data_IF_713049020033
#
_entry.id   IF_713049020033
#
_cell.length_a   1.000
_cell.length_b   1.000
_cell.length_c   1.000
_cell.angle_alpha   90.00
_cell.angle_beta   90.00
_cell.angle_gamma   90.00
#
_symmetry.space_group_name_H-M   'P 1'
#
loop_
_entity.id
_entity.type
_entity.pdbx_description
1 polymer ?
#
# COMPACT_ATOMS: atom_id res chain seq x y z
N UNK A 1 26.26 24.56 33.88
CA UNK A 1 26.81 23.78 33.11
C UNK A 1 27.85 24.94 31.77
N UNK A 2 28.77 24.26 31.93
CA UNK A 2 30.07 25.56 30.95
C UNK A 2 30.36 24.07 29.88
N UNK A 3 30.35 24.53 28.72
CA UNK A 3 30.85 23.32 27.74
C UNK A 3 32.58 23.34 27.84
N UNK A 4 32.88 22.31 28.00
CA UNK A 4 34.28 21.99 28.42
C UNK A 4 35.50 22.90 26.60
N UNK A 5 34.64 22.85 25.46
CA UNK A 5 35.41 23.46 24.67
C UNK A 5 35.69 24.83 24.69
N UNK A 6 34.41 25.71 25.20
CA UNK A 6 34.41 27.49 26.13
C UNK A 6 35.36 27.48 26.63
N UNK A 7 35.51 26.48 28.13
CA UNK A 7 36.56 26.48 29.02
C UNK A 7 38.08 26.55 28.16
N UNK A 8 37.68 25.43 27.52
CA UNK A 8 39.31 25.43 26.80
C UNK A 8 40.13 26.62 26.21
N UNK A 9 38.73 27.29 25.57
CA UNK A 9 38.96 28.44 24.55
C UNK A 9 39.20 29.86 25.37
N UNK A 10 38.44 29.75 26.46
CA UNK A 10 38.66 31.16 27.34
C UNK A 10 39.96 31.00 28.40
N UNK A 11 40.08 30.29 28.82
CA UNK A 11 42.01 29.75 29.70
C UNK A 11 42.76 29.63 29.01
N UNK A 12 42.91 29.41 27.45
CA UNK A 12 43.88 28.72 25.80
C UNK A 12 44.75 27.69 26.74
N UNK A 13 43.57 26.62 26.99
CA UNK A 13 44.03 25.25 27.40
C UNK A 13 44.59 24.81 26.35
N UNK A 14 45.96 24.36 26.37
CA UNK A 14 46.32 23.10 25.09
C UNK A 14 45.99 21.70 25.20
N UNK A 15 45.05 21.43 26.19
CA UNK A 15 45.05 19.99 26.45
C UNK A 15 43.69 19.97 26.05
N UNK A 16 43.73 18.65 25.29
CA UNK A 16 41.98 17.96 25.27
C UNK A 16 41.32 18.09 26.29
N UNK A 17 40.15 18.42 26.48
CA UNK A 17 39.20 18.15 27.85
C UNK A 17 38.59 16.68 27.70
N UNK A 18 38.34 16.49 29.13
CA UNK A 18 37.57 14.44 29.15
C UNK A 18 35.84 15.41 28.81
N UNK A 19 35.48 14.30 27.76
CA UNK A 19 34.20 14.32 27.77
C UNK A 19 33.21 14.30 28.81
N UNK A 20 32.20 15.06 29.07
CA UNK A 20 31.25 15.22 30.50
C UNK A 20 30.69 13.89 30.58
N UNK A 21 30.51 13.74 31.57
CA UNK A 21 30.55 12.54 32.66
C UNK A 21 29.13 12.62 33.14
N UNK A 22 27.69 12.37 32.69
CA UNK A 22 26.49 12.07 33.64
C UNK A 22 26.00 13.75 32.90
N UNK A 23 24.88 13.83 33.21
CA UNK A 23 23.66 14.75 32.29
C UNK A 23 23.25 15.54 33.74
N UNK A 24 23.43 17.29 33.37
CA UNK A 24 23.37 18.27 34.09
C UNK A 24 21.92 19.03 34.19
N UNK A 25 21.11 19.43 34.99
CA UNK A 25 20.13 19.87 34.14
C UNK A 25 20.09 21.23 33.59
N UNK A 26 21.26 22.01 33.48
CA UNK A 26 21.60 23.35 32.54
C UNK A 26 22.13 22.86 31.25
N UNK A 27 22.39 21.67 30.83
CA UNK A 27 23.19 21.43 29.83
C UNK A 27 21.99 20.99 28.49
N UNK A 28 22.56 21.48 27.32
CA UNK A 28 21.72 21.27 26.18
C UNK A 28 21.50 20.13 26.04
N UNK A 29 20.28 19.47 25.41
CA UNK A 29 20.04 18.66 24.95
C UNK A 29 20.91 18.21 23.73
N UNK A 30 21.99 17.23 23.75
CA UNK A 30 22.73 17.34 22.26
C UNK A 30 21.89 16.37 21.18
N UNK A 31 20.80 15.99 21.60
CA UNK A 31 19.74 15.22 20.13
C UNK A 31 19.11 16.39 19.48
N UNK A 32 18.47 17.55 20.09
CA UNK A 32 18.14 18.37 19.51
C UNK A 32 18.06 18.82 18.11
N UNK A 33 19.47 19.02 17.76
CA UNK A 33 19.73 19.69 16.19
C UNK A 33 19.20 18.35 15.43
N UNK A 34 20.31 16.88 16.14
CA UNK A 34 19.75 15.68 15.29
C UNK A 34 18.06 15.33 14.82
N UNK A 35 17.49 15.60 16.10
CA UNK A 35 16.09 15.19 15.86
C UNK A 35 15.58 16.36 14.92
N UNK A 36 15.33 17.68 15.25
CA UNK A 36 15.38 18.95 14.31
C UNK A 36 15.60 18.62 12.61
N UNK A 37 16.75 18.42 12.45
CA UNK A 37 17.53 17.71 11.32
C UNK A 37 16.50 16.74 10.46
N UNK A 38 16.57 15.15 11.44
CA UNK A 38 16.02 14.48 11.06
C UNK A 38 14.35 14.62 10.34
N UNK A 39 13.55 15.32 11.62
CA UNK A 39 12.20 15.88 11.46
C UNK A 39 12.06 16.91 9.66
N UNK A 40 12.58 17.60 9.73
CA UNK A 40 13.01 17.92 8.80
C UNK A 40 13.00 17.81 7.09
N UNK A 41 14.21 16.43 6.99
CA UNK A 41 14.31 15.57 6.24
C UNK A 41 13.30 14.22 5.63
N UNK A 42 12.29 14.12 6.97
CA UNK A 42 11.20 13.48 7.00
C UNK A 42 10.22 13.58 6.39
N UNK A 43 10.01 15.11 6.87
CA UNK A 43 8.79 15.97 5.71
C UNK A 43 9.65 16.20 4.28
N UNK A 44 10.83 16.80 4.16
CA UNK A 44 10.70 16.41 2.90
C UNK A 44 10.87 14.93 2.18
N UNK A 45 10.83 14.11 2.69
CA UNK A 45 11.00 12.95 1.41
C UNK A 45 9.07 12.35 1.81
N UNK A 46 8.79 12.53 2.70
CA UNK A 46 6.94 12.05 2.47
C UNK A 46 6.54 13.27 2.04
N UNK A 47 6.50 14.88 1.30
CA UNK A 47 6.33 15.32 0.78
C UNK A 47 6.85 14.91 -1.22
N UNK A 48 8.01 14.32 -1.14
CA UNK A 48 8.37 14.11 -2.39
C UNK A 48 7.68 12.48 -2.78
N UNK A 49 7.81 11.59 -1.65
CA UNK A 49 6.72 10.34 -2.01
C UNK A 49 5.20 10.68 -2.73
N UNK A 50 4.47 11.19 -1.66
CA UNK A 50 3.04 11.96 -2.14
C UNK A 50 3.14 12.09 -3.62
N UNK A 51 4.20 13.69 -3.57
CA UNK A 51 4.24 13.88 -5.20
C UNK A 51 4.25 12.96 -6.26
N UNK A 52 5.53 11.82 -6.30
CA UNK A 52 5.99 10.50 -7.09
C UNK A 52 4.55 10.04 -7.11
N UNK A 53 3.78 9.91 -5.70
CA UNK A 53 2.49 8.87 -6.00
C UNK A 53 2.09 9.49 -6.70
N UNK A 54 1.51 10.95 -6.77
CA UNK A 54 0.34 11.45 -6.94
C UNK A 54 0.33 11.61 -8.64
N UNK A 55 1.71 11.70 -8.84
CA UNK A 55 2.30 11.79 -10.42
C UNK A 55 2.06 10.46 -11.04
N UNK A 56 2.26 9.38 -10.58
CA UNK A 56 1.86 7.79 -11.25
C UNK A 56 0.25 7.53 -10.85
N UNK A 57 -0.21 8.41 -10.19
CA UNK A 57 -1.75 7.82 -10.58
C UNK A 57 -2.62 8.89 -11.74
N UNK A 58 -2.13 9.88 -11.28
CA UNK A 58 -2.22 10.56 -12.68
C UNK A 58 -1.89 9.94 -14.52
N UNK A 59 -0.84 9.62 -13.90
CA UNK A 59 -0.72 9.30 -15.46
C UNK A 59 -0.72 7.61 -15.73
N UNK A 60 -1.20 7.20 -14.96
CA UNK A 60 -1.97 5.61 -15.07
C UNK A 60 -2.79 4.76 -14.94
N UNK A 61 -3.40 5.38 -14.00
CA UNK A 61 -4.32 4.85 -13.01
C UNK A 61 -5.79 5.17 -13.35
N UNK A 62 -6.44 4.05 -13.42
CA UNK A 62 -7.46 3.73 -14.26
C UNK A 62 -7.97 3.95 -15.29
N UNK A 63 -7.64 3.97 -16.49
CA UNK A 63 -7.68 4.74 -17.72
C UNK A 63 -7.94 2.94 -18.45
N UNK A 64 -9.38 2.86 -18.83
CA UNK A 64 -9.80 1.33 -19.24
C UNK A 64 -9.32 1.73 -20.77
N UNK A 65 -8.43 0.41 -20.80
CA UNK A 65 -7.29 0.10 -22.43
C UNK A 65 -8.52 -0.72 -23.09
N UNK A 66 -9.88 -1.16 -22.57
CA UNK A 66 -10.31 -2.13 -23.43
C UNK A 66 -12.21 -2.34 -22.75
N UNK A 67 -13.09 -1.96 -23.31
CA UNK A 67 -14.47 -2.15 -22.54
C UNK A 67 -15.26 -2.86 -23.72
N UNK A 68 -15.65 -3.72 -23.56
CA UNK A 68 -16.55 -4.42 -24.73
C UNK A 68 -17.58 -5.43 -23.95
N UNK A 69 -19.18 -5.81 -24.43
CA UNK A 69 -19.69 -6.58 -24.29
C UNK A 69 -19.15 -8.18 -24.71
N UNK A 70 -19.23 -9.09 -23.99
CA UNK A 70 -18.96 -10.58 -24.24
C UNK A 70 -20.39 -11.29 -24.26
N UNK A 71 -20.85 -12.39 -24.84
CA UNK A 71 -21.68 -13.42 -24.04
C UNK A 71 -21.12 -14.97 -24.52
N UNK A 72 -21.40 -15.54 -23.27
CA UNK A 72 -21.21 -17.24 -23.24
C UNK A 72 -22.13 -18.28 -23.51
N UNK A 73 -21.97 -18.67 -24.40
CA UNK A 73 -22.89 -19.76 -24.65
C UNK A 73 -22.59 -21.28 -23.92
N UNK A 74 -23.32 -22.10 -23.15
CA UNK A 74 -23.49 -23.07 -22.81
C UNK A 74 -23.41 -24.12 -23.75
N UNK A 75 -23.16 -24.00 -24.97
CA UNK A 75 -23.30 -25.23 -26.31
C UNK A 75 -22.37 -24.51 -27.13
N UNK A 76 -21.37 -23.48 -26.83
CA UNK A 76 -20.41 -23.16 -27.36
C UNK A 76 -18.73 -23.02 -26.92
N UNK A 77 -18.46 -24.28 -27.05
CA UNK A 77 -16.73 -24.59 -26.60
C UNK A 77 -15.47 -23.35 -27.03
N UNK A 78 -16.05 -22.41 -28.44
CA UNK A 78 -14.53 -21.62 -28.71
C UNK A 78 -14.52 -20.55 -27.87
N UNK A 79 -13.54 -20.39 -27.64
CA UNK A 79 -12.99 -18.94 -26.86
C UNK A 79 -13.47 -17.76 -27.29
N UNK A 80 -14.05 -16.75 -26.52
CA UNK A 80 -14.14 -15.84 -26.85
C UNK A 80 -13.02 -14.68 -27.03
N UNK A 81 -12.77 -14.42 -28.25
CA UNK A 81 -11.23 -13.79 -28.10
C UNK A 81 -12.26 -11.79 -28.17
N UNK A 82 -11.06 -11.20 -27.32
CA UNK A 82 -11.16 -9.57 -27.11
C UNK A 82 -10.42 -8.88 -28.52
N UNK A 83 -10.96 -7.72 -28.72
CA UNK A 83 -10.90 -6.45 -29.21
C UNK A 83 -9.09 -6.55 -28.80
N UNK A 84 -8.11 -6.44 -29.67
CA UNK A 84 -6.63 -5.92 -29.78
C UNK A 84 -6.58 -4.20 -28.71
N UNK A 85 -5.81 -4.65 -27.67
CA UNK A 85 -5.38 -3.24 -26.74
C UNK A 85 -3.90 -2.98 -26.67
N UNK A 86 -3.43 -1.69 -26.60
CA UNK A 86 -1.70 -1.90 -26.09
C UNK A 86 -1.54 -1.17 -25.05
N UNK A 87 -0.07 -2.08 -24.66
CA UNK A 87 -0.25 -1.93 -23.07
C UNK A 87 1.15 -0.85 -23.25
N UNK A 88 1.54 0.34 -23.05
CA UNK A 88 2.75 1.27 -22.83
C UNK A 88 3.20 0.67 -21.72
N UNK A 89 4.84 1.05 -21.75
CA UNK A 89 5.89 1.53 -20.93
C UNK A 89 6.52 -0.27 -20.33
N UNK A 90 6.83 -0.32 -19.54
CA UNK A 90 7.71 -1.54 -19.02
C UNK A 90 6.93 -1.79 -17.53
N UNK A 91 6.99 -3.30 -17.34
CA UNK A 91 6.61 -3.78 -15.97
C UNK A 91 5.37 -3.37 -16.12
N UNK A 92 4.05 -3.65 -16.84
CA UNK A 92 2.75 -3.20 -16.93
C UNK A 92 1.88 -3.57 -15.61
N UNK A 93 1.07 -3.53 -15.62
CA UNK A 93 -0.26 -3.81 -14.26
C UNK A 93 -1.64 -3.56 -14.92
N UNK A 94 -1.96 -4.57 -15.14
CA UNK A 94 -3.76 -4.57 -15.76
C UNK A 94 -4.58 -5.13 -15.45
N UNK A 95 -6.04 -4.65 -14.91
CA UNK A 95 -6.94 -5.56 -14.27
C UNK A 95 -7.74 -6.20 -15.16
N UNK A 96 -8.22 -7.09 -15.36
CA UNK A 96 -9.58 -7.92 -15.64
C UNK A 96 -10.17 -8.23 -14.92
N UNK A 97 -11.58 -7.37 -15.44
CA UNK A 97 -12.60 -7.33 -14.65
C UNK A 97 -13.98 -8.04 -16.02
N UNK A 98 -14.61 -8.87 -14.99
CA UNK A 98 -15.56 -9.30 -15.45
C UNK A 98 -17.10 -9.00 -15.02
N UNK A 99 -18.18 -8.19 -15.33
CA UNK A 99 -19.48 -8.04 -14.81
C UNK A 99 -20.64 -9.00 -15.65
N UNK A 100 -20.44 -10.05 -14.80
CA UNK A 100 -21.89 -10.66 -15.77
C UNK A 100 -23.37 -10.94 -15.28
N UNK A 101 -24.63 -11.10 -16.09
CA UNK A 101 -25.73 -10.67 -15.30
C UNK A 101 -26.14 -11.82 -15.22
N UNK A 102 -26.13 -12.56 -14.33
CA UNK A 102 -26.61 -13.65 -13.63
C UNK A 102 -28.04 -13.81 -12.02
N UNK A 103 -28.24 -14.78 -12.43
CA UNK A 103 -29.78 -15.23 -11.70
C UNK A 103 -29.86 -16.82 -11.06
N UNK A 104 -29.69 -16.91 -10.02
CA UNK A 104 -29.16 -17.82 -9.05
C UNK A 104 -28.18 -18.79 -10.44
N UNK A 105 -27.05 -18.55 -10.58
CA UNK A 105 -26.43 -19.70 -11.22
C UNK A 105 -24.82 -18.74 -11.40
N UNK A 106 -23.55 -19.41 -12.05
CA UNK A 106 -22.26 -19.40 -12.07
C UNK A 106 -21.73 -19.08 -13.25
N UNK A 107 -20.54 -18.64 -13.70
CA UNK A 107 -19.85 -18.73 -14.62
C UNK A 107 -18.20 -18.73 -14.66
N UNK A 108 -17.85 -20.05 -14.76
CA UNK A 108 -16.29 -19.56 -14.34
C UNK A 108 -15.90 -19.32 -16.19
N UNK A 109 -14.59 -18.63 -15.85
CA UNK A 109 -13.75 -18.13 -16.61
C UNK A 109 -12.38 -18.89 -16.70
N UNK A 110 -11.91 -19.46 -18.09
CA UNK A 110 -10.62 -19.47 -18.42
C UNK A 110 -10.18 -18.09 -18.98
N UNK A 111 -9.40 -17.77 -18.56
CA UNK A 111 -8.39 -16.29 -19.00
C UNK A 111 -6.97 -16.34 -19.82
N UNK A 112 -6.72 -16.36 -20.69
CA UNK A 112 -5.29 -16.71 -21.61
C UNK A 112 -5.17 -14.92 -22.05
N UNK A 113 -4.12 -14.03 -21.48
CA UNK A 113 -3.87 -13.52 -21.96
C UNK A 113 -2.68 -13.06 -22.88
N UNK A 114 -2.80 -12.89 -23.92
CA UNK A 114 -1.43 -12.68 -25.60
C UNK A 114 -0.97 -11.49 -25.71
N UNK A 115 0.43 -11.67 -25.30
CA UNK A 115 1.35 -10.75 -26.16
C UNK A 115 1.39 -11.18 -27.64
N UNK A 116 0.81 -10.36 -28.41
CA UNK A 116 0.67 -10.92 -30.00
C UNK A 116 2.42 -10.35 -30.61
N UNK A 117 2.72 -9.27 -29.86
CA UNK A 117 4.45 -9.01 -30.27
C UNK A 117 5.46 -10.34 -30.08
N UNK A 118 5.08 -11.06 -28.68
CA UNK A 118 6.65 -11.86 -28.42
C UNK A 118 5.71 -12.94 -28.23
N UNK A 119 4.38 -13.20 -28.93
CA UNK A 119 3.83 -14.75 -28.22
C UNK A 119 3.72 -15.02 -26.99
N UNK A 120 4.30 -14.23 -25.67
CA UNK A 120 4.27 -14.69 -24.55
C UNK A 120 2.68 -14.75 -23.93
N UNK A 121 2.01 -15.82 -23.15
CA UNK A 121 1.26 -15.97 -22.38
C UNK A 121 0.66 -15.95 -21.24
N UNK A 122 -0.35 -15.44 -20.40
CA UNK A 122 -0.19 -15.68 -18.95
C UNK A 122 -2.07 -15.88 -18.81
N UNK A 123 -1.97 -16.79 -17.70
CA UNK A 123 -3.38 -17.98 -17.71
C UNK A 123 -3.55 -17.41 -16.24
N UNK A 124 -5.06 -17.55 -16.19
CA UNK A 124 -6.08 -17.37 -14.62
C UNK A 124 -6.95 -17.47 -15.11
N UNK A 125 -7.59 -18.43 -13.86
CA UNK A 125 -9.14 -18.92 -13.68
C UNK A 125 -10.25 -17.95 -12.47
N UNK A 126 -11.07 -17.77 -13.20
CA UNK A 126 -11.95 -17.09 -11.93
C UNK A 126 -13.15 -17.56 -12.00
N UNK A 127 -14.03 -17.25 -11.04
CA UNK A 127 -15.31 -17.91 -10.83
C UNK A 127 -16.29 -17.22 -10.09
N UNK A 128 -17.30 -16.91 -11.44
CA UNK A 128 -18.22 -15.86 -10.80
C UNK A 128 -20.09 -16.08 -10.13
N UNK A 129 -20.46 -16.27 -9.38
CA UNK A 129 -21.58 -16.59 -8.95
C UNK A 129 -22.36 -15.92 -8.15
N UNK A 130 -23.89 -16.01 -8.92
CA UNK A 130 -24.86 -15.23 -7.20
C UNK A 130 -26.13 -16.08 -7.86
N UNK A 131 -26.35 -16.26 -5.98
CA UNK A 131 -27.67 -16.84 -5.71
C UNK A 131 -28.47 -15.77 -4.72
N UNK A 132 -29.81 -15.69 -5.22
CA UNK A 132 -30.93 -15.26 -4.35
C UNK A 132 -31.96 -15.54 -3.99
N UNK A 133 -32.59 -15.94 -2.75
CA UNK A 133 -33.80 -16.73 -2.44
C UNK A 133 -34.54 -15.87 -1.52
N UNK A 134 -35.45 -16.61 -1.04
CA UNK A 134 -36.22 -16.56 0.26
C UNK A 134 -36.60 -17.60 1.08
N UNK A 135 -36.06 -17.52 2.32
CA UNK A 135 -36.58 -18.74 3.30
C UNK A 135 -37.01 -18.04 4.59
N UNK A 136 -37.14 -18.63 5.57
CA UNK A 136 -38.26 -18.08 7.03
C UNK A 136 -37.50 -16.72 7.45
N UNK A 137 -36.07 -17.03 7.29
CA UNK A 137 -35.74 -15.28 7.87
C UNK A 137 -36.22 -14.30 6.44
N UNK A 138 -36.11 -14.29 5.49
CA UNK A 138 -36.68 -13.54 4.52
C UNK A 138 -35.85 -13.91 3.42
N UNK A 139 -35.56 -12.75 3.16
CA UNK A 139 -34.43 -12.62 1.67
C UNK A 139 -33.23 -12.73 1.97
N UNK A 140 -32.53 -13.33 0.90
CA UNK A 140 -30.95 -13.82 1.15
C UNK A 140 -30.09 -13.32 -0.06
N UNK A 141 -29.10 -13.46 -0.63
CA UNK A 141 -28.49 -13.43 -1.45
C UNK A 141 -27.12 -13.63 -1.09
N UNK A 142 -26.37 -14.40 -1.84
CA UNK A 142 -24.83 -15.04 -1.69
C UNK A 142 -24.11 -14.81 -2.91
N UNK A 143 -22.83 -14.64 -3.56
CA UNK A 143 -22.28 -14.35 -4.38
C UNK A 143 -21.49 -13.29 -3.96
N UNK A 144 -21.19 -12.50 -5.34
CA UNK A 144 -21.39 -11.46 -6.68
C UNK A 144 -21.63 -11.76 -8.23
N UNK A 145 -21.90 -10.44 -8.68
CA UNK A 145 -22.09 -10.48 -9.96
C UNK A 145 -20.60 -9.59 -10.95
N UNK A 146 -19.63 -9.50 -10.06
CA UNK A 146 -17.95 -9.26 -10.78
C UNK A 146 -17.12 -9.91 -10.16
N UNK A 147 -16.30 -9.89 -11.04
CA UNK A 147 -14.76 -10.39 -10.18
C UNK A 147 -13.63 -9.96 -11.08
N UNK A 148 -12.53 -9.81 -10.92
CA UNK A 148 -11.55 -9.54 -11.55
C UNK A 148 -9.77 -10.02 -11.12
N UNK A 149 -9.04 -9.88 -12.21
CA UNK A 149 -7.74 -10.66 -11.73
C UNK A 149 -7.17 -9.42 -12.05
N UNK A 150 -5.99 -9.77 -11.76
CA UNK A 150 -4.79 -8.39 -12.25
C UNK A 150 -3.78 -9.41 -12.31
N UNK A 151 -3.08 -9.37 -14.15
CA UNK A 151 -2.04 -9.30 -14.46
C UNK A 151 -0.90 -8.15 -14.11
N UNK A 152 -0.03 -9.07 -13.69
CA UNK A 152 1.52 -7.81 -13.09
C UNK A 152 2.82 -8.72 -13.99
N UNK A 153 3.28 -7.83 -14.33
CA UNK A 153 4.98 -7.79 -14.57
C UNK A 153 4.90 -7.81 -16.59
N UNK A 154 3.95 -6.83 -16.65
CA UNK A 154 3.67 -7.50 -18.71
C UNK A 154 4.57 -6.26 -19.08
N UNK A 155 5.54 -6.86 -20.01
CA UNK A 155 6.09 -5.84 -20.76
C UNK A 155 5.45 -4.84 -21.80
N UNK A 156 6.04 -4.57 -22.78
CA UNK A 156 5.08 -2.92 -23.59
C UNK A 156 4.60 -3.85 -24.54
N UNK A 157 3.89 -3.68 -24.96
CA UNK A 157 3.25 -5.02 -26.51
C UNK A 157 1.37 -4.45 -26.56
N UNK A 158 1.64 -5.10 -28.06
CA UNK A 158 0.23 -5.33 -28.53
C UNK A 158 -0.72 -6.90 -27.38
N UNK A 159 -1.67 -6.69 -26.86
CA UNK A 159 -2.54 -7.41 -25.98
C UNK A 159 -3.39 -8.14 -26.54
N UNK A 160 -4.12 -9.16 -26.40
CA UNK A 160 -5.27 -9.66 -26.33
C UNK A 160 -5.65 -10.98 -25.87
N UNK A 161 -7.11 -10.88 -25.60
CA UNK A 161 -7.72 -11.76 -24.29
C UNK A 161 -8.29 -12.88 -24.70
N UNK A 162 -7.87 -14.23 -24.96
CA UNK A 162 -8.91 -15.23 -24.71
C UNK A 162 -9.90 -15.85 -23.64
N UNK A 163 -11.05 -15.77 -23.62
CA UNK A 163 -11.84 -16.20 -23.15
C UNK A 163 -12.57 -17.25 -22.91
N UNK A 164 -12.69 -18.58 -22.21
CA UNK A 164 -13.22 -19.99 -22.07
C UNK A 164 -14.44 -19.80 -21.00
N UNK A 165 -14.78 -19.96 -21.38
CA UNK A 165 -16.89 -19.68 -20.24
C UNK A 165 -16.77 -20.92 -19.89
N UNK A 166 -17.12 -21.34 -18.74
CA UNK A 166 -17.57 -22.87 -18.31
C UNK A 166 -18.89 -22.57 -17.62
N UNK A 167 -19.96 -23.50 -17.78
CA UNK A 167 -21.55 -23.28 -17.17
C UNK A 167 -22.18 -24.36 -17.28
N UNK A 168 -23.21 -24.49 -16.15
CA UNK A 168 -24.68 -25.14 -16.36
C UNK A 168 -24.82 -25.35 -17.75
N UNK A 169 -24.53 -26.70 -18.86
CA UNK A 169 -25.27 -27.20 -20.36
C UNK A 169 -26.36 -26.81 -20.20
N UNK A 170 -27.30 -26.69 -18.76
CA UNK A 170 -28.93 -26.50 -18.81
C UNK A 170 -29.19 -24.69 -18.88
N UNK A 171 -27.63 -24.02 -18.41
CA UNK A 171 -27.77 -22.33 -18.80
C UNK A 171 -28.63 -21.74 -19.60
N UNK A 172 -29.18 -20.66 -19.38
CA UNK A 172 -29.24 -19.44 -20.85
C UNK A 172 -28.03 -18.82 -20.86
N UNK A 173 -27.77 -18.17 -22.17
CA UNK A 173 -26.56 -17.62 -22.54
C UNK A 173 -26.32 -16.34 -21.89
N UNK A 174 -24.72 -16.09 -20.74
CA UNK A 174 -24.73 -15.56 -19.84
C UNK A 174 -23.99 -14.28 -20.41
N UNK A 175 -24.38 -12.99 -20.52
CA UNK A 175 -24.24 -11.71 -21.18
C UNK A 175 -23.31 -11.21 -19.81
N UNK A 176 -22.11 -11.27 -20.25
CA UNK A 176 -20.98 -9.94 -19.38
C UNK A 176 -20.14 -8.85 -19.97
N UNK A 177 -19.95 -8.07 -19.29
CA UNK A 177 -18.92 -7.07 -19.52
C UNK A 177 -17.55 -7.46 -19.45
N UNK A 178 -16.93 -6.91 -20.41
CA UNK A 178 -15.19 -7.43 -20.24
C UNK A 178 -14.94 -5.99 -19.85
N UNK A 179 -14.12 -5.37 -18.98
CA UNK A 179 -13.31 -4.27 -18.65
C UNK A 179 -12.00 -5.15 -18.83
N UNK A 180 -10.80 -4.13 -19.59
CA UNK A 180 -9.40 -3.86 -18.98
C UNK A 180 -8.98 -2.70 -18.69
N UNK A 181 -8.43 -2.58 -17.46
CA UNK A 181 -8.01 -1.26 -17.11
C UNK A 181 -6.05 -1.31 -16.82
N UNK A 182 -6.39 -0.27 -17.02
CA UNK A 182 -4.64 -0.12 -16.50
C UNK A 182 -4.41 -0.33 -14.36
N UNK A 183 -3.83 -0.91 -13.81
CA UNK A 183 -3.97 -0.58 -12.45
C UNK A 183 -2.67 0.12 -12.24
N UNK A 184 -2.46 1.34 -11.13
CA UNK A 184 -2.22 1.98 -10.79
C UNK A 184 -0.92 1.75 -9.67
N UNK A 185 -0.14 2.51 -8.79
CA UNK A 185 0.39 2.11 -7.44
C UNK A 185 -0.52 1.87 -6.48
N UNK A 186 -0.33 0.85 -5.90
CA UNK A 186 -0.96 0.59 -4.08
C UNK A 186 -0.80 1.92 -3.79
N UNK A 187 -2.08 2.31 -2.70
CA UNK A 187 -1.56 2.88 -1.40
C UNK A 187 -0.84 2.15 -0.43
N UNK A 188 -0.96 0.52 -0.40
CA UNK A 188 -0.24 -0.25 0.11
C UNK A 188 1.33 -0.04 0.40
N UNK A 189 1.62 0.41 -1.10
CA UNK A 189 3.08 0.60 -0.89
C UNK A 189 3.81 1.64 -0.45
N UNK A 190 3.05 3.12 -0.43
CA UNK A 190 2.77 4.20 -0.15
C UNK A 190 3.01 4.12 1.41
N UNK A 191 2.32 3.29 2.44
CA UNK A 191 1.91 3.12 3.49
C UNK A 191 3.12 2.75 4.22
N UNK A 192 3.69 1.56 3.72
CA UNK A 192 4.81 0.41 3.76
C UNK A 192 6.01 1.65 3.72
N UNK A 193 6.68 2.59 2.85
CA UNK A 193 7.41 3.58 2.78
C UNK A 193 7.01 4.30 4.22
N UNK A 194 5.98 4.95 3.82
CA UNK A 194 5.40 6.03 5.39
C UNK A 194 6.01 5.29 6.46
N UNK A 195 5.54 4.21 6.49
CA UNK A 195 5.78 3.49 8.08
C UNK A 195 7.41 3.34 8.08
N UNK A 196 8.06 2.96 7.13
CA UNK A 196 9.56 2.99 7.64
C UNK A 196 10.61 4.42 7.37
N UNK A 197 10.03 5.53 7.23
CA UNK A 197 10.38 6.55 7.20
C UNK A 197 9.96 7.22 8.67
N UNK A 198 9.33 6.96 8.95
CA UNK A 198 8.65 7.15 10.73
C UNK A 198 9.66 6.48 11.87
N UNK A 199 10.57 5.83 12.15
CA UNK A 199 11.06 5.28 12.34
C UNK A 199 12.43 6.06 12.89
N UNK A 200 12.78 6.61 12.13
CA UNK A 200 13.75 7.88 12.03
C UNK A 200 13.75 8.86 13.48
N UNK A 201 12.66 9.93 13.17
CA UNK A 201 11.83 10.70 13.63
C UNK A 201 11.65 10.38 14.81
N UNK A 202 10.87 8.58 15.13
CA UNK A 202 10.45 8.31 16.49
C UNK A 202 11.82 7.61 17.14
N UNK A 203 12.82 7.37 16.73
CA UNK A 203 13.88 7.08 17.22
C UNK A 203 14.58 8.72 17.99
N UNK A 204 14.76 9.21 17.08
CA UNK A 204 15.49 10.43 17.66
C UNK A 204 14.66 11.21 18.76
N UNK A 205 13.42 11.05 18.64
CA UNK A 205 12.35 11.54 19.54
C UNK A 205 12.45 10.79 20.67
N UNK A 206 12.47 9.39 21.06
CA UNK A 206 13.18 8.94 21.95
C UNK A 206 14.33 9.12 22.48
N UNK A 207 14.78 9.04 22.21
CA UNK A 207 16.37 9.60 22.46
C UNK A 207 17.05 11.03 23.24
N UNK A 208 15.67 11.86 22.54
CA UNK A 208 15.75 13.59 22.93
C UNK A 208 15.23 13.16 24.21
N UNK A 209 13.83 12.91 24.28
CA UNK A 209 12.98 12.69 25.77
C UNK A 209 13.63 11.67 26.80
N UNK A 210 14.15 10.85 26.39
CA UNK A 210 14.62 10.14 27.52
C UNK A 210 16.39 10.83 28.07
N UNK A 211 16.96 11.75 27.29
CA UNK A 211 17.70 12.69 27.77
C UNK A 211 17.66 13.76 28.70
N UNK A 212 16.11 14.43 28.24
CA UNK A 212 15.10 15.42 28.93
C UNK A 212 14.71 15.08 30.82
N UNK A 213 14.36 13.34 30.60
CA UNK A 213 13.85 12.26 31.71
C UNK A 213 14.97 12.61 32.35
N UNK A 214 16.36 12.44 32.09
CA UNK A 214 17.37 12.00 33.15
C UNK A 214 17.63 13.75 33.41
N UNK A 215 17.81 14.78 32.75
CA UNK A 215 18.32 15.90 33.01
C UNK A 215 17.34 16.68 34.34
N UNK A 216 16.25 16.33 33.83
CA UNK A 216 15.20 16.86 35.22
C UNK A 216 14.79 15.49 36.04
N UNK A 217 15.48 14.45 36.71
CA UNK A 217 15.38 13.90 37.30
C UNK A 217 15.79 14.06 38.78
N UNK A 218 16.62 14.91 38.61
CA UNK A 218 17.50 15.68 40.65
C UNK A 218 16.22 16.73 40.80
N UNK A 219 15.85 17.48 39.91
CA UNK A 219 14.89 18.26 39.94
C UNK A 219 13.67 18.23 41.09
N UNK A 220 13.68 19.69 41.71
CA UNK A 220 12.25 19.81 41.92
C UNK A 220 10.83 19.68 41.51
N UNK A 221 10.94 19.48 40.06
CA UNK A 221 9.81 19.16 39.46
C UNK A 221 10.35 17.97 38.29
N UNK A 222 10.51 17.04 38.71
CA UNK A 222 10.91 16.04 37.76
C UNK A 222 9.65 15.39 36.48
N UNK A 223 10.60 15.37 35.61
CA UNK A 223 9.49 15.27 34.28
C UNK A 223 8.75 13.55 34.99
N UNK A 224 7.48 13.37 35.04
CA UNK A 224 6.88 11.93 35.83
C UNK A 224 6.31 11.75 34.28
N UNK A 225 6.75 10.40 33.89
CA UNK A 225 6.59 9.32 33.01
C UNK A 225 5.28 8.85 33.79
N UNK A 226 4.25 8.61 33.46
CA UNK A 226 2.68 8.12 34.28
C UNK A 226 2.96 6.87 33.66
N UNK A 227 3.77 6.23 33.92
CA UNK A 227 3.65 4.38 34.36
C UNK A 227 3.15 4.05 35.52
N UNK A 228 1.91 3.86 35.51
CA UNK A 228 0.71 3.78 36.35
C UNK A 228 1.21 2.74 37.48
N UNK A 229 1.21 3.20 38.37
CA UNK A 229 1.25 2.25 39.61
C UNK A 229 -0.43 2.44 40.44
N UNK A 230 -0.84 1.79 40.29
CA UNK A 230 -1.97 1.62 41.05
C UNK A 230 -1.49 0.75 42.40
N UNK A 231 -1.15 2.46 43.31
CA UNK A 231 -0.70 1.72 44.96
C UNK A 231 -2.27 1.11 45.14
N UNK A 232 -2.71 -0.06 45.52
CA UNK A 232 -3.91 -0.70 46.26
C UNK A 232 -3.54 -0.25 48.00
N UNK A 233 -4.17 0.90 47.97
CA UNK A 233 -4.09 1.00 49.27
C UNK A 233 -5.72 0.64 49.98
N UNK A 234 -5.79 -0.18 50.78
CA UNK A 234 -6.50 -0.82 51.81
C UNK A 234 -6.48 -0.32 52.65
N UNK A 235 -7.74 -0.17 52.92
CA UNK A 235 -8.01 0.15 54.48
C UNK A 235 -9.71 0.16 54.82
#
# INVERSE_FOLDING_TARGET
YADPEEIRAAFGLKVAMRKPLGVYANQPNPHEDTHRKVCRRFWSFLLAALLIHAALLVGGSGRALLKQPVVFDPNDDEPRLSREFLLDGANGRIEVQHEAILENNWLGLGLTLVNKDTGEAWQAAREISYYAGWDEDGHWSEGSTSDSVVFSGLPAGHYMLAEDGDMDPASRPVSATLQVSRVGPRWSSLAVLVLFLVVFPFYTRVRRAGFEVTRWADSDHPIVTSSGDGDDDHD
#
